data_IF_230008895672
#
_entry.id   IF_230008895672
#
_cell.length_a   1.000
_cell.length_b   1.000
_cell.length_c   1.000
_cell.angle_alpha   90.00
_cell.angle_beta   90.00
_cell.angle_gamma   90.00
#
_symmetry.space_group_name_H-M   'P 1'
#
loop_
_entity.id
_entity.type
_entity.pdbx_description
1 polymer ?
#
# COMPACT_ATOMS: atom_id res chain seq x y z
N UNK A 1 -19.87 -20.58 -9.17
CA UNK A 1 -18.62 -21.82 -8.98
C UNK A 1 -17.69 -22.00 -9.83
N UNK A 2 -17.75 -22.58 -10.76
CA UNK A 2 -16.68 -23.00 -11.88
C UNK A 2 -16.26 -22.06 -12.74
N UNK A 3 -16.72 -20.94 -12.97
CA UNK A 3 -16.21 -19.53 -13.42
C UNK A 3 -15.31 -19.21 -12.52
N UNK A 4 -15.43 -18.99 -11.26
CA UNK A 4 -14.94 -18.37 -10.58
C UNK A 4 -13.44 -19.33 -10.07
N UNK A 5 -13.51 -20.77 -9.90
CA UNK A 5 -12.55 -21.44 -9.68
C UNK A 5 -11.37 -21.38 -11.13
N UNK A 6 -12.15 -20.98 -12.52
CA UNK A 6 -11.32 -20.44 -13.31
C UNK A 6 -10.45 -19.69 -13.42
N UNK A 7 -11.35 -18.25 -13.30
CA UNK A 7 -10.37 -17.11 -13.23
C UNK A 7 -9.23 -17.19 -12.69
N UNK A 8 -9.38 -17.53 -11.19
CA UNK A 8 -8.16 -17.92 -10.09
C UNK A 8 -7.50 -18.86 -10.51
N UNK A 9 -7.79 -20.05 -11.33
CA UNK A 9 -6.43 -21.04 -11.62
C UNK A 9 -5.78 -19.89 -13.30
N UNK A 10 -6.39 -19.32 -14.05
CA UNK A 10 -5.61 -18.27 -14.95
C UNK A 10 -4.85 -17.32 -14.39
N UNK A 11 -5.36 -16.92 -13.82
CA UNK A 11 -4.37 -15.47 -12.64
C UNK A 11 -3.23 -16.52 -11.70
N UNK A 12 -3.58 -17.66 -11.42
CA UNK A 12 -2.23 -18.45 -10.80
C UNK A 12 -1.33 -18.78 -11.88
N UNK A 13 -1.92 -18.95 -12.81
CA UNK A 13 -1.09 -19.67 -13.66
C UNK A 13 -0.04 -18.63 -14.47
N UNK A 14 0.00 -17.43 -15.01
CA UNK A 14 0.08 -16.32 -15.21
C UNK A 14 1.13 -15.64 -14.34
N UNK A 15 1.12 -16.01 -12.87
CA UNK A 15 2.43 -15.62 -11.86
C UNK A 15 3.19 -16.63 -11.91
N UNK A 16 3.13 -17.95 -12.91
CA UNK A 16 4.32 -18.57 -12.48
C UNK A 16 5.60 -18.25 -13.63
N UNK A 17 5.30 -17.35 -14.65
CA UNK A 17 6.75 -17.62 -15.84
C UNK A 17 7.15 -16.30 -15.70
N UNK A 18 7.26 -15.74 -14.45
CA UNK A 18 8.39 -14.38 -14.30
C UNK A 18 9.24 -14.56 -13.16
N UNK A 19 10.17 -15.32 -13.82
CA UNK A 19 11.81 -15.52 -13.37
C UNK A 19 12.67 -15.07 -14.23
N UNK A 20 12.77 -14.02 -13.83
CA UNK A 20 14.28 -13.20 -14.07
C UNK A 20 14.94 -12.35 -13.09
N UNK A 21 15.59 -13.09 -12.39
CA UNK A 21 17.15 -12.00 -11.40
C UNK A 21 17.08 -10.52 -12.01
N UNK A 22 16.48 -9.62 -11.38
CA UNK A 22 16.74 -8.21 -11.92
C UNK A 22 17.29 -7.99 -10.29
N UNK A 23 18.66 -7.11 -10.36
CA UNK A 23 19.21 -6.68 -9.54
C UNK A 23 18.32 -5.12 -8.89
N UNK A 24 17.77 -5.11 -7.36
CA UNK A 24 17.18 -4.40 -6.72
C UNK A 24 17.73 -2.51 -6.44
N UNK A 25 18.59 -2.85 -7.15
CA UNK A 25 19.54 -1.21 -7.79
C UNK A 25 18.37 -0.14 -8.73
N UNK A 26 17.69 -0.67 -9.28
CA UNK A 26 17.22 0.74 -10.44
C UNK A 26 16.26 1.29 -10.34
N UNK A 27 15.71 1.33 -8.98
CA UNK A 27 14.33 2.07 -8.41
C UNK A 27 14.45 2.73 -7.38
N UNK A 28 14.47 4.45 -7.88
CA UNK A 28 14.52 5.11 -6.97
C UNK A 28 12.91 5.19 -6.04
N UNK A 29 13.04 6.09 -5.13
CA UNK A 29 12.07 6.51 -3.45
C UNK A 29 11.42 4.94 -3.10
N UNK A 30 12.14 3.74 -3.13
CA UNK A 30 11.01 2.43 -2.74
C UNK A 30 10.42 2.26 -1.94
N UNK A 31 10.64 3.96 -0.51
CA UNK A 31 9.56 3.92 0.43
C UNK A 31 8.30 4.40 -0.08
N UNK A 32 8.11 4.80 -1.36
CA UNK A 32 6.56 5.38 -1.97
C UNK A 32 5.84 3.26 -1.83
N UNK A 33 6.30 2.39 -2.22
CA UNK A 33 6.01 0.95 -1.52
C UNK A 33 5.57 0.41 -0.56
N UNK A 34 5.69 1.15 0.59
CA UNK A 34 5.70 0.87 2.21
C UNK A 34 3.96 0.87 2.46
N UNK A 35 3.45 -0.10 2.86
CA UNK A 35 2.60 0.21 3.49
C UNK A 35 2.35 0.75 4.75
N UNK A 36 1.20 1.83 4.95
CA UNK A 36 1.06 2.94 5.63
C UNK A 36 0.15 2.43 6.68
N UNK A 37 -0.78 1.48 6.22
CA UNK A 37 -2.36 1.05 7.23
C UNK A 37 -1.94 0.06 8.26
N UNK A 38 -2.30 0.28 9.42
CA UNK A 38 -1.81 -0.97 10.34
C UNK A 38 -2.45 -2.26 10.18
N UNK A 39 -3.72 -2.14 9.86
CA UNK A 39 -4.17 -3.05 9.51
C UNK A 39 -4.00 -3.66 8.07
N UNK A 40 -3.78 -3.33 7.22
CA UNK A 40 -3.09 -4.23 6.20
C UNK A 40 -1.55 -4.80 6.43
N UNK A 41 -0.68 -4.03 7.14
CA UNK A 41 0.16 -4.36 7.45
C UNK A 41 0.25 -5.45 8.12
N UNK A 42 -0.71 -5.56 9.11
CA UNK A 42 -0.88 -6.88 9.72
C UNK A 42 -1.52 -7.98 8.96
N UNK A 43 -2.04 -8.12 7.44
CA UNK A 43 -2.47 -8.60 6.77
C UNK A 43 -1.42 -8.56 6.05
N UNK A 44 -0.17 -8.85 5.82
CA UNK A 44 0.82 -9.28 4.81
C UNK A 44 0.91 -8.09 4.01
N UNK A 45 1.05 -6.83 3.65
CA UNK A 45 0.17 -5.43 2.80
C UNK A 45 -0.99 -6.07 2.27
N UNK A 46 -1.68 -6.83 2.26
CA UNK A 46 -2.66 -7.62 1.25
C UNK A 46 -4.01 -6.60 1.78
N UNK A 47 -4.93 -6.28 0.86
CA UNK A 47 -6.18 -5.62 0.70
C UNK A 47 -6.59 -4.16 0.19
N UNK A 48 -5.75 -4.60 -0.73
CA UNK A 48 -5.80 -3.68 -2.19
C UNK A 48 -7.55 -3.75 -2.82
N UNK A 49 -7.94 -4.86 -2.68
CA UNK A 49 -9.21 -4.53 -3.18
C UNK A 49 -10.31 -5.00 -1.89
N UNK A 50 -9.89 -4.50 -0.19
CA UNK A 50 -10.95 -4.38 0.75
C UNK A 50 -11.64 -3.29 0.68
N UNK A 51 -12.90 -3.16 1.29
CA UNK A 51 -13.51 -1.81 1.20
C UNK A 51 -14.00 -1.27 2.80
N UNK A 52 -13.11 -2.02 3.90
CA UNK A 52 -13.40 -2.44 5.28
C UNK A 52 -12.75 -0.93 5.59
N UNK A 53 -11.44 -0.97 5.81
CA UNK A 53 -11.16 0.10 5.60
C UNK A 53 -10.30 1.27 4.80
N UNK A 54 -10.45 2.39 4.59
CA UNK A 54 -10.49 3.24 3.80
C UNK A 54 -9.75 4.36 4.07
N UNK A 55 -9.56 4.46 5.42
CA UNK A 55 -8.70 5.56 5.90
C UNK A 55 -7.05 5.99 5.15
N UNK A 56 -6.38 5.36 4.70
CA UNK A 56 -5.62 5.17 3.48
C UNK A 56 -5.74 4.81 2.50
N UNK A 57 -6.61 4.87 1.75
CA UNK A 57 -7.30 4.82 0.35
C UNK A 57 -6.48 5.75 -0.47
N UNK A 58 -5.72 6.67 0.09
CA UNK A 58 -5.20 8.03 -0.87
C UNK A 58 -3.45 7.23 -1.09
N UNK A 59 -3.15 6.13 -0.22
CA UNK A 59 -2.20 5.47 -0.31
C UNK A 59 -2.19 4.35 -1.14
N UNK A 60 -3.91 3.55 -1.51
CA UNK A 60 -3.78 2.14 -2.12
C UNK A 60 -4.44 2.32 -3.31
N UNK A 61 -5.91 1.97 -2.61
CA UNK A 61 -6.89 1.97 -3.88
C UNK A 61 -8.29 2.96 -3.78
N UNK A 62 -8.58 3.97 -3.93
CA UNK A 62 -9.71 4.78 -4.15
C UNK A 62 -10.98 4.55 -4.32
N UNK A 63 -10.98 3.15 -5.63
CA UNK A 63 -12.11 2.58 -5.88
C UNK A 63 -12.76 1.55 -4.94
N UNK A 64 -12.27 1.79 -3.71
CA UNK A 64 -12.82 0.72 -2.50
C UNK A 64 -14.10 1.53 -2.53
N UNK A 65 -13.50 3.18 -2.29
CA UNK A 65 -14.48 3.67 -1.18
C UNK A 65 -15.99 3.99 -1.64
N UNK A 66 -16.38 4.09 -2.65
CA UNK A 66 -18.04 3.92 -3.03
C UNK A 66 -18.84 2.69 -2.74
N UNK A 67 -17.91 1.51 -2.41
CA UNK A 67 -18.44 0.09 -1.52
C UNK A 67 -18.52 -0.15 -0.15
N UNK A 68 -17.27 1.23 0.14
CA UNK A 68 -17.70 0.53 1.65
C UNK A 68 -18.69 1.56 2.31
N UNK A 69 -19.04 0.43 3.46
CA UNK A 69 -19.88 1.22 4.78
C UNK A 69 -20.09 2.40 5.31
N UNK A 70 -18.51 2.70 5.38
CA UNK A 70 -18.35 4.05 6.49
C UNK A 70 -18.80 5.19 5.60
N UNK A 71 -18.97 6.36 5.99
CA UNK A 71 -19.05 7.69 5.67
C UNK A 71 -17.68 8.31 5.35
N UNK A 72 -17.18 8.50 6.03
CA UNK A 72 -16.35 8.96 6.32
C UNK A 72 -15.03 7.80 7.56
N UNK A 73 -13.55 8.29 6.88
CA UNK A 73 -12.91 7.48 7.27
C UNK A 73 -11.30 8.63 8.06
N UNK A 74 -10.57 8.18 9.32
CA UNK A 74 -9.69 8.99 9.68
C UNK A 74 -8.87 8.44 9.88
N UNK A 75 -7.59 8.21 9.78
CA UNK A 75 -6.57 7.22 10.18
C UNK A 75 -4.99 7.67 10.48
N UNK A 76 -4.79 7.94 12.04
CA UNK A 76 -3.05 8.59 12.04
C UNK A 76 -2.27 7.08 12.47
N UNK A 77 -1.20 6.97 11.79
CA UNK A 77 -0.07 5.58 11.65
C UNK A 77 1.10 6.14 12.37
N UNK A 78 1.71 5.07 13.39
CA UNK A 78 3.27 5.69 13.87
C UNK A 78 3.36 4.20 13.29
N UNK A 79 4.92 4.08 12.69
CA UNK A 79 5.49 3.09 12.19
C UNK A 79 6.85 2.61 12.16
N UNK A 80 7.28 2.22 12.94
CA UNK A 80 9.10 2.26 12.99
C UNK A 80 9.46 0.79 12.24
N UNK A 81 10.12 0.87 11.25
CA UNK A 81 10.18 0.46 9.70
C UNK A 81 12.17 -0.18 9.74
N UNK A 82 12.28 -1.13 9.79
CA UNK A 82 13.85 -1.51 10.58
C UNK A 82 13.93 -2.79 9.55
N UNK A 83 14.08 -2.84 8.34
CA UNK A 83 14.67 -3.82 7.42
C UNK A 83 16.11 -3.83 7.37
N UNK A 84 16.45 -5.18 8.21
CA UNK A 84 18.04 -5.41 7.96
C UNK A 84 19.03 -4.73 8.56
N UNK A 85 18.56 -4.00 9.99
CA UNK A 85 19.15 -2.85 10.79
C UNK A 85 19.38 -1.41 10.49
N UNK A 86 18.61 -0.89 8.97
CA UNK A 86 18.02 -0.15 8.66
C UNK A 86 16.95 0.53 9.10
N UNK A 87 17.02 1.42 10.70
CA UNK A 87 15.92 1.69 11.07
C UNK A 87 15.99 3.28 10.31
N UNK A 88 13.96 3.60 10.20
CA UNK A 88 13.42 4.65 9.64
C UNK A 88 12.14 4.71 10.50
N UNK A 89 11.57 5.56 11.08
CA UNK A 89 10.11 6.22 11.62
C UNK A 89 9.37 6.77 10.82
N UNK A 90 7.85 6.59 10.40
CA UNK A 90 6.72 6.83 9.79
C UNK A 90 5.77 7.21 10.30
N UNK A 91 5.60 8.40 9.61
CA UNK A 91 4.03 9.08 10.54
C UNK A 91 2.89 9.05 9.43
N UNK A 92 2.18 8.77 9.11
CA UNK A 92 1.38 8.79 8.63
C UNK A 92 -0.13 9.18 8.59
N UNK A 93 -0.71 9.93 7.63
CA UNK A 93 -2.14 10.64 7.94
C UNK A 93 -3.02 10.46 6.52
N UNK A 94 -4.49 9.88 6.72
CA UNK A 94 -4.82 9.62 6.10
C UNK A 94 -6.52 9.56 5.92
N UNK A 95 -7.24 11.12 4.98
CA UNK A 95 -8.51 11.24 5.58
C UNK A 95 -9.60 11.00 4.34
N UNK A 96 -10.63 10.23 4.34
CA UNK A 96 -11.19 9.63 3.27
C UNK A 96 -12.89 10.09 3.53
N UNK A 97 -13.64 10.68 2.48
CA UNK A 97 -15.10 10.82 2.87
C UNK A 97 -15.98 10.50 1.34
N UNK A 98 -17.02 9.80 1.89
CA UNK A 98 -17.78 9.11 0.92
C UNK A 98 -19.25 9.88 0.36
N UNK A 99 -19.33 10.57 -0.45
CA UNK A 99 -20.86 11.32 -1.27
C UNK A 99 -21.74 10.37 -1.76
N UNK A 100 -22.91 10.29 -0.98
CA UNK A 100 -23.24 8.98 -1.83
C UNK A 100 -22.80 7.47 -1.09
N UNK A 101 -23.22 7.00 -2.43
CA UNK A 101 -22.67 5.89 -2.76
C UNK A 101 -22.05 5.46 -3.88
N UNK A 102 -21.80 6.95 -5.02
CA UNK A 102 -21.17 7.48 -5.89
C UNK A 102 -19.91 7.60 -6.11
N UNK A 103 -19.21 8.67 -5.17
CA UNK A 103 -17.98 9.50 -5.28
C UNK A 103 -17.23 9.02 -3.90
N UNK A 104 -15.84 9.13 -3.82
CA UNK A 104 -15.48 8.99 -2.65
C UNK A 104 -14.27 9.71 -2.79
N UNK A 105 -13.99 10.76 -1.85
CA UNK A 105 -12.45 11.59 -1.88
C UNK A 105 -11.70 11.08 -1.22
N UNK A 106 -10.16 11.08 -1.12
CA UNK A 106 -9.47 10.97 0.04
C UNK A 106 -8.01 11.51 -0.40
N UNK A 107 -7.62 12.24 0.91
CA UNK A 107 -6.18 12.37 1.13
C UNK A 107 -4.82 12.05 1.76
N UNK A 108 -3.71 11.92 1.47
CA UNK A 108 -3.39 11.62 2.59
C UNK A 108 -1.53 12.22 2.89
N UNK A 109 -0.82 11.69 3.80
CA UNK A 109 0.33 12.71 4.19
C UNK A 109 1.34 11.62 4.79
N UNK A 110 2.40 11.12 4.24
CA UNK A 110 3.73 10.27 5.02
C UNK A 110 4.53 11.05 5.20
N UNK A 111 5.49 11.22 6.52
CA UNK A 111 7.02 11.59 6.52
C UNK A 111 7.69 10.76 6.80
N UNK A 112 8.59 10.53 6.62
CA UNK A 112 9.61 9.14 6.53
C UNK A 112 11.21 9.95 7.33
N UNK A 113 11.50 9.99 8.69
CA UNK A 113 12.74 9.80 8.87
C UNK A 113 13.86 8.43 9.04
N UNK A 114 14.92 8.95 8.11
CA UNK A 114 15.61 7.92 8.17
C UNK A 114 16.82 7.80 9.61
N UNK A 115 17.79 7.05 9.84
CA UNK A 115 18.85 7.09 10.37
C UNK A 115 19.53 8.11 10.50
N UNK A 116 19.89 8.34 11.78
CA UNK A 116 21.37 9.88 11.43
C UNK A 116 22.79 9.31 11.23
N UNK A 117 23.24 10.08 10.61
CA UNK A 117 24.79 9.85 10.17
C UNK A 117 25.23 11.08 10.05
N UNK A 118 26.95 10.77 9.99
CA UNK A 118 27.83 11.85 10.32
C UNK A 118 28.49 12.15 9.31
N UNK A 119 28.53 13.62 8.45
CA UNK A 119 28.86 14.20 7.78
C UNK A 119 30.49 14.44 7.71
N UNK A 120 31.27 13.34 6.83
CA UNK A 120 32.43 14.00 6.60
C UNK A 120 32.88 14.29 5.18
N UNK A 121 34.16 15.56 5.41
CA UNK A 121 34.60 16.46 4.50
C UNK A 121 35.80 15.11 3.62
N UNK A 122 35.65 15.57 2.44
CA UNK A 122 37.16 14.70 1.92
C UNK A 122 38.53 14.79 2.46
N UNK A 123 38.61 15.38 3.29
CA UNK A 123 39.58 14.88 4.25
C UNK A 123 39.76 14.26 5.70
N UNK A 124 38.18 13.67 5.81
CA UNK A 124 38.07 13.06 6.77
C UNK A 124 37.33 13.61 8.16
N UNK A 125 37.51 14.87 7.90
CA UNK A 125 37.09 15.34 8.85
C UNK A 125 35.35 15.56 9.20
N UNK A 126 34.89 15.50 10.55
CA UNK A 126 33.39 15.64 11.30
C UNK A 126 33.09 17.19 10.62
N UNK A 127 31.94 17.05 9.99
CA UNK A 127 31.12 18.85 9.25
C UNK A 127 30.13 18.74 9.75
N UNK A 128 29.44 17.74 11.04
CA UNK A 128 28.10 17.62 11.14
C UNK A 128 27.20 16.39 11.04
N UNK A 129 26.34 16.63 11.28
CA UNK A 129 25.15 14.93 11.40
C UNK A 129 23.73 15.35 10.30
N UNK A 130 23.71 14.51 9.35
CA UNK A 130 22.12 14.16 8.70
C UNK A 130 21.64 13.63 8.92
N UNK A 131 19.95 13.74 8.82
CA UNK A 131 19.15 13.03 8.79
C UNK A 131 18.19 12.88 7.69
N UNK A 132 18.43 11.34 7.23
CA UNK A 132 17.70 11.58 5.80
C UNK A 132 16.13 11.64 5.57
N UNK A 133 15.08 11.99 4.96
CA UNK A 133 14.01 12.29 5.39
C UNK A 133 13.57 12.04 3.77
N UNK A 134 11.96 11.61 3.85
CA UNK A 134 11.31 10.98 2.48
C UNK A 134 9.66 12.00 3.04
N UNK A 135 9.03 12.58 2.09
CA UNK A 135 7.65 13.06 2.40
C UNK A 135 6.86 12.53 1.34
N UNK A 136 5.84 12.26 1.35
CA UNK A 136 4.78 12.32 0.32
C UNK A 136 3.30 12.65 0.86
N UNK A 137 2.67 13.18 -0.21
CA UNK A 137 0.80 13.74 -0.35
C UNK A 137 0.43 13.32 -1.44
N UNK A 138 -0.60 12.36 -1.15
CA UNK A 138 -1.57 11.70 -1.94
C UNK A 138 -2.95 12.70 -1.80
N UNK A 139 -3.75 12.57 -3.02
CA UNK A 139 -5.21 13.05 -3.24
C UNK A 139 -5.63 11.78 -4.03
N UNK A 140 -6.67 11.51 -3.80
CA UNK A 140 -7.80 10.45 -4.56
C UNK A 140 -8.87 10.47 -4.78
N UNK A 141 -9.46 9.96 -5.99
CA UNK A 141 -11.25 10.31 -6.12
C UNK A 141 -11.43 8.68 -6.47
N UNK A 142 -12.58 7.92 -6.29
CA UNK A 142 -12.68 7.12 -6.33
C UNK A 142 -14.73 7.41 -7.00
N UNK A 143 -15.30 6.41 -8.29
CA UNK A 143 -16.18 7.20 -8.89
C UNK A 143 -17.04 5.32 -9.47
N UNK A 144 -17.91 5.57 -8.30
CA UNK A 144 -19.41 4.06 -9.03
C UNK A 144 -19.34 4.66 -10.40
N UNK A 145 -19.54 3.99 -11.36
CA UNK A 145 -19.65 4.03 -13.00
C UNK A 145 -21.19 3.17 -13.11
N UNK A 146 -21.03 2.05 -12.50
CA UNK A 146 -22.16 0.65 -12.49
C UNK A 146 -22.57 0.13 -10.95
N UNK A 147 -23.57 -0.57 -10.89
CA UNK A 147 -23.79 -1.07 -9.68
C UNK A 147 -22.67 -1.79 -9.24
N UNK A 148 -22.05 -2.55 -9.50
CA UNK A 148 -20.98 -3.26 -9.62
C UNK A 148 -19.20 -2.93 -9.61
N UNK A 149 -19.34 -1.61 -10.17
CA UNK A 149 -18.01 -1.20 -11.02
C UNK A 149 -17.89 0.43 -10.48
N UNK A 150 -16.59 0.49 -9.85
CA UNK A 150 -15.90 1.93 -9.80
C UNK A 150 -14.97 1.72 -10.53
N UNK A 151 -14.50 3.02 -10.57
CA UNK A 151 -12.92 3.28 -10.87
C UNK A 151 -12.46 4.35 -10.17
N UNK A 152 -11.00 4.49 -9.73
CA UNK A 152 -10.55 4.99 -9.20
C UNK A 152 -9.42 5.73 -9.55
N UNK A 153 -8.83 6.76 -9.11
CA UNK A 153 -7.21 7.44 -9.11
C UNK A 153 -6.66 8.05 -8.06
N UNK A 154 -5.46 7.83 -7.68
CA UNK A 154 -4.74 8.56 -7.27
C UNK A 154 -3.80 9.42 -8.01
N UNK A 155 -3.39 10.68 -7.01
CA UNK A 155 -2.15 11.53 -7.94
C UNK A 155 -1.08 11.49 -6.43
N UNK A 156 -0.54 11.13 -6.38
CA UNK A 156 1.05 11.43 -5.64
C UNK A 156 2.33 12.20 -6.18
N UNK A 157 2.59 13.02 -4.91
CA UNK A 157 3.71 13.81 -5.03
C UNK A 157 5.07 13.19 -3.99
N UNK A 158 6.09 12.91 -4.10
CA UNK A 158 7.37 12.52 -3.26
C UNK A 158 8.13 13.38 -3.27
N UNK A 159 8.88 13.23 -2.46
CA UNK A 159 10.25 14.51 -2.23
C UNK A 159 11.41 13.43 -1.15
N UNK A 160 12.68 13.06 -1.64
CA UNK A 160 13.07 12.71 -0.82
C UNK A 160 14.51 12.97 -0.48
N UNK A 161 14.91 13.53 0.42
CA UNK A 161 16.15 14.30 1.00
C UNK A 161 17.68 12.98 1.49
N UNK A 162 18.52 12.87 0.90
CA UNK A 162 19.81 11.77 1.11
C UNK A 162 20.65 12.25 1.87
N UNK A 163 20.92 13.76 1.29
CA UNK A 163 22.66 14.28 1.88
C UNK A 163 22.01 16.36 1.95
N UNK A 164 22.66 16.53 2.57
CA UNK A 164 22.80 18.27 2.80
C UNK A 164 22.74 18.34 1.13
N UNK A 165 21.71 19.31 0.80
CA UNK A 165 21.72 19.90 -0.62
C UNK A 165 21.38 18.80 -2.12
N UNK A 166 21.21 17.40 -1.65
CA UNK A 166 21.07 16.38 -2.05
C UNK A 166 19.07 16.01 -1.78
N UNK A 167 18.57 16.47 -3.20
CA UNK A 167 16.79 16.16 -2.75
C UNK A 167 16.49 15.82 -4.39
N UNK A 168 15.40 14.85 -4.08
CA UNK A 168 14.83 14.18 -5.15
C UNK A 168 13.17 14.63 -4.76
N UNK A 169 12.69 14.56 -6.08
CA UNK A 169 10.98 15.03 -6.20
C UNK A 169 10.37 14.05 -7.63
N UNK A 170 9.70 13.34 -7.34
CA UNK A 170 8.72 13.08 -8.02
C UNK A 170 7.59 13.13 -8.64
N UNK A 171 6.36 12.98 -8.99
CA UNK A 171 5.17 12.54 -9.12
C UNK A 171 4.56 11.38 -10.08
N UNK A 172 3.94 11.18 -9.42
CA UNK A 172 2.81 9.55 -10.04
C UNK A 172 1.35 9.80 -10.17
N UNK A 173 0.77 8.94 -10.39
CA UNK A 173 -1.02 8.37 -10.19
C UNK A 173 -0.90 7.03 -10.92
N UNK A 174 -1.81 6.57 -10.06
CA UNK A 174 -3.12 4.95 -9.66
C UNK A 174 -3.85 5.29 -10.85
N UNK A 175 -3.89 4.23 -11.34
CA UNK A 175 -5.30 4.16 -11.75
C UNK A 175 -5.82 2.51 -11.35
N UNK A 176 -6.66 2.67 -10.94
CA UNK A 176 -7.67 0.99 -10.60
C UNK A 176 -8.88 1.00 -10.96
N UNK A 177 -9.24 -0.60 -11.78
CA UNK A 177 -10.88 -0.60 -11.84
C UNK A 177 -11.47 -1.75 -10.54
N UNK A 178 -12.00 -1.45 -9.87
CA UNK A 178 -13.14 -2.54 -8.66
C UNK A 178 -14.24 -3.08 -9.47
N UNK A 179 -14.19 -4.33 -9.55
CA UNK A 179 -15.74 -5.25 -9.72
C UNK A 179 -15.95 -5.64 -8.58
N UNK A 180 -17.23 -5.71 -8.40
CA UNK A 180 -18.22 -6.31 -6.81
C UNK A 180 -18.97 -7.79 -7.88
N UNK A 181 -18.62 -8.70 -7.50
CA UNK A 181 -19.11 -10.45 -8.02
C UNK A 181 -19.82 -11.32 -6.48
N UNK A 182 -20.46 -10.83 -6.17
CA UNK A 182 -21.08 -12.54 -5.12
C UNK A 182 -20.30 -12.41 -4.19
N UNK A 183 -20.62 -11.18 -3.47
CA UNK A 183 -19.33 -10.87 -2.18
C UNK A 183 -18.12 -10.45 -2.57
N UNK A 184 -17.30 -10.78 -3.54
CA UNK A 184 -16.12 -10.52 -3.78
C UNK A 184 -15.67 -9.43 -4.69
N UNK A 185 -14.53 -8.43 -4.06
CA UNK A 185 -14.29 -7.53 -4.78
C UNK A 185 -12.98 -8.00 -5.28
N UNK A 186 -12.99 -7.94 -6.45
CA UNK A 186 -11.61 -7.79 -7.82
C UNK A 186 -11.45 -6.90 -8.04
N UNK A 187 -10.26 -6.37 -7.65
CA UNK A 187 -9.60 -4.87 -8.56
C UNK A 187 -8.04 -5.24 -9.46
N UNK A 188 -8.57 -4.78 -10.37
CA UNK A 188 -7.25 -4.67 -11.84
C UNK A 188 -6.66 -3.02 -12.03
N UNK A 189 -5.31 -2.68 -11.84
CA UNK A 189 -4.81 -1.50 -12.27
C UNK A 189 -3.01 -1.53 -12.33
N UNK A 190 -2.50 -0.20 -12.04
CA UNK A 190 -1.23 0.19 -12.02
C UNK A 190 -1.67 0.94 -11.11
N UNK A 191 -0.43 1.46 -10.47
CA UNK A 191 0.28 2.35 -9.30
C UNK A 191 1.95 2.57 -9.63
N UNK A 192 1.63 3.96 -9.14
CA UNK A 192 3.20 4.96 -9.15
C UNK A 192 3.29 5.10 -10.40
N UNK A 193 2.81 5.22 -11.47
CA UNK A 193 3.68 5.46 -12.71
C UNK A 193 3.54 7.08 -12.98
N UNK A 194 4.23 7.32 -13.21
CA UNK A 194 5.29 8.82 -13.56
C UNK A 194 6.41 8.94 -13.61
N UNK A 195 6.66 10.63 -12.93
CA UNK A 195 8.13 10.95 -13.69
C UNK A 195 9.20 9.74 -13.09
N UNK A 196 10.44 9.77 -13.80
CA UNK A 196 11.83 9.42 -13.18
C UNK A 196 12.55 10.28 -12.19
N UNK A 197 13.05 9.61 -11.24
CA UNK A 197 14.07 10.48 -10.61
C UNK A 197 15.27 10.68 -11.82
N UNK A 198 16.04 11.94 -11.29
CA UNK A 198 16.87 12.13 -12.50
C UNK A 198 18.40 12.86 -11.16
N UNK A 199 19.82 12.04 -11.62
CA UNK A 199 20.35 12.40 -11.18
C UNK A 199 21.67 12.54 -12.17
N UNK A 200 22.33 13.33 -12.11
CA UNK A 200 23.46 14.55 -13.18
C UNK A 200 24.57 13.40 -13.00
N UNK A 201 24.35 12.79 -12.04
CA UNK A 201 26.01 11.59 -11.93
C UNK A 201 25.67 10.17 -12.16
N UNK A 202 24.32 9.69 -12.25
CA UNK A 202 23.97 8.05 -12.03
C UNK A 202 23.10 8.09 -12.92
N UNK A 203 22.30 9.09 -13.68
CA UNK A 203 21.50 8.85 -14.57
C UNK A 203 20.29 8.82 -14.04
N UNK A 204 19.00 8.29 -14.80
CA UNK A 204 17.19 8.19 -14.53
C UNK A 204 17.04 6.90 -14.01
N UNK A 205 16.38 7.22 -13.06
CA UNK A 205 16.18 5.62 -12.06
C UNK A 205 14.66 5.97 -12.06
N UNK A 206 13.76 4.73 -12.75
CA UNK A 206 12.27 4.97 -12.40
C UNK A 206 11.86 5.11 -10.83
N UNK A 207 10.70 5.19 -10.68
CA UNK A 207 10.13 5.34 -9.16
C UNK A 207 9.29 3.71 -9.16
N UNK A 208 8.26 3.51 -8.16
CA UNK A 208 7.93 1.92 -7.60
C UNK A 208 6.73 1.69 -8.56
N UNK A 209 6.72 1.57 -10.19
CA UNK A 209 5.51 1.41 -11.10
C UNK A 209 5.16 0.08 -10.82
N UNK A 210 4.07 -0.47 -10.65
CA UNK A 210 3.62 -1.76 -10.74
C UNK A 210 2.21 -1.87 -11.20
N UNK A 211 2.06 -3.10 -11.84
CA UNK A 211 0.65 -3.94 -12.59
C UNK A 211 0.06 -4.30 -11.20
N UNK A 212 -1.12 -4.24 -10.95
CA UNK A 212 -1.88 -4.80 -9.71
C UNK A 212 -3.01 -5.72 -10.14
N UNK A 213 -3.14 -6.80 -9.33
CA UNK A 213 -4.24 -7.47 -9.34
C UNK A 213 -4.50 -7.74 -7.87
N UNK A 214 -5.92 -7.72 -7.74
CA UNK A 214 -6.34 -8.12 -5.97
C UNK A 214 -7.72 -8.28 -5.34
N UNK A 215 -7.97 -9.20 -5.01
CA UNK A 215 -8.91 -10.10 -4.58
C UNK A 215 -9.40 -9.81 -3.23
N UNK A 216 -10.64 -9.40 -2.19
CA UNK A 216 -10.93 -9.68 -1.41
C UNK A 216 -12.70 -10.19 -0.84
N UNK A 217 -12.74 -11.03 0.32
CA UNK A 217 -13.62 -11.09 0.33
C UNK A 217 -13.85 -11.70 1.62
N UNK A 218 -15.41 -10.88 2.32
CA UNK A 218 -15.62 -11.06 3.52
C UNK A 218 -16.43 -12.23 3.61
N UNK A 219 -16.30 -13.21 5.02
CA UNK A 219 -17.54 -13.86 5.11
C UNK A 219 -17.99 -13.79 6.44
N UNK A 220 -18.89 -13.69 6.51
CA UNK A 220 -20.01 -13.41 7.86
C UNK A 220 -20.30 -14.59 8.36
N UNK A 221 -20.24 -15.15 9.66
CA UNK A 221 -20.59 -16.71 10.46
C UNK A 221 -21.27 -15.75 11.20
N UNK A 222 -22.98 -16.00 11.27
CA UNK A 222 -23.98 -15.18 12.37
C UNK A 222 -23.53 -13.51 12.43
N UNK A 223 -24.08 -13.19 13.45
CA UNK A 223 -24.24 -11.66 14.07
C UNK A 223 -23.04 -10.89 14.44
N UNK A 224 -22.41 -11.87 14.64
CA UNK A 224 -21.03 -11.46 15.93
C UNK A 224 -19.17 -12.15 15.35
N UNK A 225 -19.43 -12.61 13.83
CA UNK A 225 -17.54 -13.29 13.78
C UNK A 225 -18.09 -13.01 12.23
N UNK A 226 -16.61 -12.46 11.74
CA UNK A 226 -16.77 -12.17 10.38
C UNK A 226 -14.92 -12.52 9.90
N UNK A 227 -14.87 -13.25 8.97
CA UNK A 227 -13.48 -13.39 8.66
C UNK A 227 -13.30 -12.57 7.21
N UNK A 228 -12.38 -11.27 6.63
CA UNK A 228 -11.88 -11.02 5.97
C UNK A 228 -10.70 -11.73 5.11
N UNK A 229 -10.69 -11.91 4.15
CA UNK A 229 -9.28 -12.66 3.16
C UNK A 229 -8.79 -11.51 2.26
N UNK A 230 -7.72 -11.36 1.73
CA UNK A 230 -7.56 -10.52 1.45
C UNK A 230 -5.92 -10.74 0.41
N UNK A 231 -5.76 -11.14 -0.95
CA UNK A 231 -4.82 -11.86 -1.56
C UNK A 231 -4.38 -10.38 -2.91
N UNK A 232 -3.46 -10.14 -2.94
CA UNK A 232 -2.68 -9.19 -3.64
C UNK A 232 -2.13 -9.55 -4.44
N UNK A 233 -1.68 -8.91 -5.74
CA UNK A 233 -0.34 -9.72 -6.47
C UNK A 233 0.20 -8.37 -7.08
N UNK A 234 1.67 -8.06 -7.54
CA UNK A 234 2.07 -6.98 -8.24
C UNK A 234 3.32 -7.40 -8.71
N UNK A 235 3.23 -6.53 -10.05
CA UNK A 235 4.66 -7.21 -10.76
C UNK A 235 5.09 -5.57 -10.84
N UNK A 236 6.21 -5.69 -10.26
CA UNK A 236 6.85 -4.35 -10.02
C UNK A 236 7.65 -4.09 -11.67
N UNK A 237 7.69 -3.01 -12.52
CA UNK A 237 8.23 -3.23 -14.00
C UNK A 237 9.69 -3.13 -13.85
N UNK A 238 9.88 -2.25 -12.85
CA UNK A 238 11.95 -2.72 -12.20
C UNK A 238 12.01 -3.30 -11.23
N UNK A 239 11.40 -4.04 -10.42
CA UNK A 239 11.31 -4.77 -9.10
C UNK A 239 10.64 -6.46 -9.03
N UNK A 240 10.73 -7.06 -10.45
CA UNK A 240 9.87 -7.87 -10.36
C UNK A 240 8.50 -8.25 -9.36
N UNK A 241 7.81 -9.96 -9.20
CA UNK A 241 7.13 -10.06 -8.57
C UNK A 241 6.88 -10.07 -7.03
N UNK A 242 5.87 -9.64 -6.35
CA UNK A 242 5.34 -10.00 -5.36
C UNK A 242 4.06 -10.09 -5.11
N UNK A 243 3.12 -11.05 -3.79
CA UNK A 243 2.26 -11.44 -3.59
C UNK A 243 2.25 -11.38 -2.02
N UNK A 244 0.29 -10.84 -2.00
CA UNK A 244 0.37 -10.88 -0.43
C UNK A 244 -0.86 -11.48 0.11
N UNK A 245 -0.42 -12.31 1.13
CA UNK A 245 -2.03 -13.18 1.69
C UNK A 245 -2.65 -12.64 2.83
N UNK A 246 -3.58 -12.13 3.43
CA UNK A 246 -3.90 -11.95 4.47
C UNK A 246 -5.68 -12.66 5.07
N UNK A 247 -5.42 -12.60 6.06
CA UNK A 247 -7.05 -12.82 6.92
C UNK A 247 -6.84 -11.55 8.55
N UNK A 248 -8.44 -11.65 8.13
CA UNK A 248 -8.70 -10.90 10.06
C UNK A 248 -9.69 -11.63 9.97
N UNK A 249 -10.18 -12.00 11.27
CA UNK A 249 -10.87 -12.17 12.36
C UNK A 249 -11.43 -10.77 12.97
N UNK A 250 -12.95 -10.66 12.89
CA UNK A 250 -13.79 -9.52 14.08
C UNK A 250 -14.51 -10.90 14.48
N UNK A 251 -14.92 -9.73 15.68
CA UNK A 251 -15.48 -10.19 16.64
C UNK A 251 -16.45 -9.20 16.97
N UNK A 252 -17.71 -9.00 16.61
CA UNK A 252 -18.57 -8.23 16.73
C UNK A 252 -18.56 -6.56 16.25
N UNK A 253 -17.37 -6.97 14.81
CA UNK A 253 -16.72 -5.81 15.11
C UNK A 253 -16.17 -4.58 16.19
N UNK A 254 -15.84 -5.38 17.15
CA UNK A 254 -14.84 -4.43 18.03
C UNK A 254 -13.76 -4.66 18.26
N UNK A 255 -13.22 -6.55 18.55
CA UNK A 255 -12.05 -7.20 18.35
C UNK A 255 -11.59 -7.88 17.38
N UNK A 256 -10.33 -7.52 16.62
CA UNK A 256 -9.86 -7.90 15.17
C UNK A 256 -8.48 -8.55 15.42
N UNK A 257 -8.39 -9.71 14.96
CA UNK A 257 -7.35 -10.01 14.83
C UNK A 257 -6.91 -10.47 13.36
N UNK A 258 -5.57 -10.13 13.42
CA UNK A 258 -4.86 -10.37 11.52
C UNK A 258 -3.49 -11.13 11.46
N UNK A 259 -3.78 -11.70 10.65
CA UNK A 259 -2.36 -12.25 9.71
C UNK A 259 -2.21 -12.28 8.74
N UNK A 260 -0.77 -12.14 8.11
CA UNK A 260 -0.79 -12.46 6.72
C UNK A 260 0.64 -12.50 5.92
N UNK A 261 1.33 -12.89 5.07
CA UNK A 261 2.96 -12.79 4.49
C UNK A 261 2.43 -12.59 3.14
N UNK A 262 3.75 -11.63 3.34
CA UNK A 262 4.54 -11.25 2.34
C UNK A 262 5.53 -11.62 1.34
N UNK A 263 5.18 -12.02 0.33
CA UNK A 263 6.42 -12.97 -0.89
C UNK A 263 6.80 -11.56 -1.30
N UNK A 264 7.99 -11.38 -1.43
CA UNK A 264 8.61 -10.49 -2.25
C UNK A 264 9.42 -11.04 -2.61
N UNK A 265 10.06 -12.24 -2.98
CA UNK A 265 11.16 -13.01 -3.85
C UNK A 265 12.39 -11.58 -3.99
N UNK A 266 12.31 -11.36 -5.06
CA UNK A 266 13.81 -10.19 -5.73
C UNK A 266 13.13 -9.05 -5.72
N UNK A 267 11.82 -8.92 -5.78
CA UNK A 267 11.10 -7.35 -5.74
C UNK A 267 11.68 -6.09 -4.10
N UNK A 268 10.81 -5.03 -4.51
CA UNK A 268 11.39 -3.90 -3.46
C UNK A 268 11.18 -4.25 -2.17
N UNK A 269 10.61 -5.30 -1.73
CA UNK A 269 10.43 -5.73 -0.33
C UNK A 269 10.31 -7.09 -0.09
N UNK A 270 11.54 -8.03 1.13
CA UNK A 270 11.78 -8.51 1.42
C UNK A 270 10.37 -9.63 1.57
N UNK A 271 10.56 -11.10 1.45
CA UNK A 271 9.22 -11.71 2.03
C UNK A 271 9.02 -11.80 3.65
N UNK A 272 8.03 -12.06 4.25
CA UNK A 272 7.90 -11.45 5.89
C UNK A 272 6.28 -11.69 6.50
N UNK A 273 6.37 -12.38 7.46
CA UNK A 273 4.97 -12.87 7.75
C UNK A 273 4.68 -11.89 8.87
N UNK A 274 3.25 -11.77 9.11
CA UNK A 274 2.84 -10.59 10.34
C UNK A 274 1.58 -10.96 10.61
N UNK A 275 1.69 -10.30 12.05
CA UNK A 275 0.86 -10.50 13.30
C UNK A 275 -0.09 -8.95 13.19
N UNK A 276 -1.40 -9.04 13.67
CA UNK A 276 -1.85 -7.56 14.37
C UNK A 276 -2.82 -8.08 15.08
N UNK A 277 -3.46 -6.76 15.73
CA UNK A 277 -4.60 -6.52 16.83
C UNK A 277 -5.33 -5.58 16.63
N UNK A 278 -6.44 -5.21 16.89
CA UNK A 278 -7.35 -3.90 16.86
C UNK A 278 -8.47 -4.40 17.89
N UNK A 279 -8.63 -2.79 18.18
CA UNK A 279 -10.07 -2.60 19.11
C UNK A 279 -10.86 -1.78 18.18
N UNK A 280 -12.13 -1.87 18.35
CA UNK A 280 -13.16 -0.68 18.06
C UNK A 280 -14.19 -0.25 18.80
N UNK A 281 -14.31 1.05 19.23
CA UNK A 281 -15.33 1.66 20.15
C UNK A 281 -15.86 2.77 19.83
N UNK A 282 -17.19 2.62 19.45
CA UNK A 282 -17.95 3.68 19.09
C UNK A 282 -17.45 5.23 17.88
N UNK A 283 -17.07 4.15 17.22
CA UNK A 283 -16.42 4.61 15.52
C UNK A 283 -14.69 5.26 15.89
N UNK A 284 -14.43 4.62 17.08
CA UNK A 284 -12.66 4.93 16.90
C UNK A 284 -12.03 3.50 17.33
N UNK A 285 -11.24 3.31 16.56
CA UNK A 285 -10.43 2.33 16.47
C UNK A 285 -8.91 2.16 16.84
N UNK A 286 -8.21 1.26 17.73
CA UNK A 286 -6.69 1.44 17.70
C UNK A 286 -6.82 -0.05 17.03
N UNK A 287 -5.36 0.21 16.10
CA UNK A 287 -4.92 -1.02 15.59
C UNK A 287 -3.39 -1.37 16.23
N UNK A 288 -3.20 -2.35 16.00
CA UNK A 288 -1.31 -2.43 15.93
C UNK A 288 -1.03 -3.74 14.85
N UNK A 289 0.03 -3.60 14.61
CA UNK A 289 0.58 -4.41 13.88
C UNK A 289 1.97 -5.25 13.82
#
# INVERSE_FOLDING_TARGET
MKLVLKISAAAMCLVASATGLKAQGDVAMPFMAIDRSPVTSAMGSAGLASSSEIAYASFRNPAVIPFSEKKGDFGLSYQNWAPKGVKSTNLNLGATMRFGRIIGVTIGGAYQMGAKYDVIDGSGNPKGTFTPSDLMFNAGLGVKIIKNLSLGANFHYASQSLADGVSYNAVSADVFALYRVAGVNITAGVSNVGSSVKSDKTGSFSIPAAAVVAGAYTLKAGKSHSIDLALDANYYFKGGFAASLGAQYAFKDIAFFRAGYHYGGDSLMPSFASVGAGVAFKGVALNVS
#
